data_IF_372530438873
#
_entry.id   IF_372530438873
#
_cell.length_a   1.000
_cell.length_b   1.000
_cell.length_c   1.000
_cell.angle_alpha   90.00
_cell.angle_beta   90.00
_cell.angle_gamma   90.00
#
_symmetry.space_group_name_H-M   'P 1'
#
loop_
_entity.id
_entity.type
_entity.pdbx_description
1 polymer ?
#
# COMPACT_ATOMS: atom_id res chain seq x y z
N UNK A 1 -12.62 -9.65 26.39
CA UNK A 1 -11.87 -9.47 24.62
C UNK A 1 -10.80 -10.98 24.67
N UNK A 2 -11.53 -11.42 23.52
CA UNK A 2 -10.15 -12.84 23.08
C UNK A 2 -9.95 -11.97 21.74
N UNK A 3 -7.79 -12.16 22.29
CA UNK A 3 -7.03 -11.30 21.64
C UNK A 3 -7.04 -12.95 20.43
N UNK A 4 -6.64 -12.64 18.83
CA UNK A 4 -6.32 -13.63 17.72
C UNK A 4 -4.74 -13.49 17.56
N UNK A 5 -3.96 -14.69 17.42
CA UNK A 5 -2.39 -14.44 16.93
C UNK A 5 -2.48 -14.81 15.13
N UNK A 6 -1.98 -13.66 14.20
CA UNK A 6 -2.47 -13.86 13.13
C UNK A 6 -0.64 -14.32 12.68
N UNK A 7 -0.07 -15.51 12.43
CA UNK A 7 1.14 -15.76 11.70
C UNK A 7 1.24 -15.55 10.31
N UNK A 8 2.06 -14.96 9.60
CA UNK A 8 2.36 -14.78 8.35
C UNK A 8 3.47 -13.29 7.85
N UNK A 9 3.97 -12.38 8.89
CA UNK A 9 4.92 -11.68 8.87
C UNK A 9 6.60 -12.36 9.68
N UNK A 10 7.46 -12.34 8.83
CA UNK A 10 8.92 -12.70 9.41
C UNK A 10 9.56 -11.70 10.01
N UNK A 11 9.01 -10.18 9.86
CA UNK A 11 9.70 -9.45 10.72
C UNK A 11 8.42 -8.26 11.17
N UNK A 12 9.24 -7.44 12.05
CA UNK A 12 8.47 -6.38 12.71
C UNK A 12 7.49 -5.52 11.74
N UNK A 13 6.40 -5.64 12.13
CA UNK A 13 4.85 -4.87 11.57
C UNK A 13 5.29 -3.64 11.48
N UNK A 14 5.18 -2.50 10.35
CA UNK A 14 5.60 -1.24 10.20
C UNK A 14 4.15 -0.78 10.54
N UNK A 15 3.34 -0.82 9.79
CA UNK A 15 1.70 -0.24 10.03
C UNK A 15 0.48 -1.43 9.97
N UNK A 16 -0.69 -0.71 10.23
CA UNK A 16 -1.69 -1.84 10.26
C UNK A 16 -2.80 -0.97 9.50
N UNK A 17 -3.84 -0.96 8.61
CA UNK A 17 -4.93 -0.36 8.29
C UNK A 17 -6.20 -1.62 8.37
N UNK A 18 -7.31 -1.10 8.54
CA UNK A 18 -8.51 -1.78 8.62
C UNK A 18 -9.12 -0.94 6.94
N UNK A 19 -9.81 -1.66 6.68
CA UNK A 19 -10.56 -0.88 5.35
C UNK A 19 -11.69 -0.13 6.13
N UNK A 20 -12.46 0.16 5.04
CA UNK A 20 -13.58 1.32 6.02
C UNK A 20 -15.32 0.24 5.58
N UNK A 21 -15.13 -0.43 5.35
CA UNK A 21 -15.89 -1.59 5.55
C UNK A 21 -15.97 -2.14 6.90
N UNK A 22 -14.70 -2.38 7.01
CA UNK A 22 -14.12 -3.16 8.75
C UNK A 22 -14.29 -4.58 8.55
N UNK A 23 -14.35 -5.32 7.69
CA UNK A 23 -14.23 -6.50 6.97
C UNK A 23 -12.66 -7.01 6.94
N UNK A 24 -11.65 -6.19 6.38
CA UNK A 24 -10.34 -6.50 5.86
C UNK A 24 -9.36 -5.61 6.53
N UNK A 25 -8.63 -6.46 6.89
CA UNK A 25 -7.56 -5.45 7.73
C UNK A 25 -5.88 -5.93 7.23
N UNK A 26 -5.09 -4.89 6.35
CA UNK A 26 -4.20 -5.02 6.04
C UNK A 26 -2.93 -4.77 6.94
N UNK A 27 -1.94 -5.24 6.71
CA UNK A 27 -0.93 -5.51 7.18
C UNK A 27 0.01 -5.24 6.55
N UNK A 28 1.37 -4.68 7.37
CA UNK A 28 2.59 -3.80 6.32
C UNK A 28 3.55 -4.63 7.20
N UNK A 29 4.41 -4.82 6.74
CA UNK A 29 6.21 -5.56 7.59
C UNK A 29 7.50 -4.80 7.08
N UNK A 30 8.66 -5.01 7.50
CA UNK A 30 9.62 -5.01 7.54
C UNK A 30 9.88 -5.86 6.16
N UNK A 31 9.32 -6.86 6.03
CA UNK A 31 9.05 -7.92 4.93
C UNK A 31 8.96 -7.65 3.34
N UNK A 32 9.40 -7.88 2.18
CA UNK A 32 8.83 -7.50 1.11
C UNK A 32 7.50 -7.87 0.79
N UNK A 33 6.69 -8.38 1.56
CA UNK A 33 5.17 -9.22 0.98
C UNK A 33 4.42 -8.40 2.15
N UNK A 34 3.07 -8.14 1.44
CA UNK A 34 2.14 -7.35 2.16
C UNK A 34 0.71 -8.68 2.86
N UNK A 35 0.12 -8.32 3.89
CA UNK A 35 -0.76 -9.72 4.18
C UNK A 35 -2.12 -8.82 4.28
N UNK A 36 -3.07 -9.69 3.61
CA UNK A 36 -4.23 -8.80 3.99
C UNK A 36 -5.34 -10.29 4.53
N UNK A 37 -5.79 -9.99 5.88
CA UNK A 37 -6.37 -10.48 6.82
C UNK A 37 -8.01 -10.63 6.69
N UNK A 38 -8.73 -11.06 6.68
CA UNK A 38 -10.31 -11.07 7.31
C UNK A 38 -10.20 -10.80 8.56
N UNK A 39 -11.21 -9.33 9.11
CA UNK A 39 -10.81 -8.60 10.49
C UNK A 39 -12.05 -10.05 11.29
N UNK A 40 -12.82 -10.52 10.73
CA UNK A 40 -13.92 -11.12 11.88
C UNK A 40 -13.41 -12.57 12.35
N UNK A 41 -13.08 -13.04 11.16
CA UNK A 41 -12.34 -14.50 11.85
C UNK A 41 -10.95 -14.88 11.57
N UNK A 42 -10.24 -14.13 11.58
CA UNK A 42 -8.67 -14.14 11.33
C UNK A 42 -7.86 -14.77 10.08
N UNK A 43 -8.79 -15.37 8.82
CA UNK A 43 -8.61 -15.47 7.62
C UNK A 43 -7.89 -15.24 6.50
N UNK A 44 -6.26 -15.43 5.86
CA UNK A 44 -5.68 -14.78 5.56
C UNK A 44 -6.38 -14.76 4.22
N UNK A 45 -6.79 -13.92 3.44
CA UNK A 45 -7.19 -13.24 1.94
C UNK A 45 -5.95 -13.82 1.15
N UNK A 46 -5.09 -12.62 1.60
CA UNK A 46 -4.13 -13.26 0.11
C UNK A 46 -2.72 -12.31 0.73
N UNK A 47 -2.18 -12.33 -0.05
CA UNK A 47 -0.45 -11.92 -0.54
C UNK A 47 -0.04 -10.59 -1.35
N UNK A 48 0.30 -9.09 -1.32
CA UNK A 48 0.74 -8.78 -2.39
C UNK A 48 2.43 -8.98 -2.15
N UNK A 49 3.07 -9.49 -3.56
CA UNK A 49 4.13 -10.04 -3.71
C UNK A 49 4.54 -9.15 -5.11
N UNK A 50 5.34 -8.10 -4.91
CA UNK A 50 5.83 -7.60 -5.99
C UNK A 50 6.96 -6.28 -5.36
N UNK A 51 7.04 -5.73 -4.19
CA UNK A 51 7.95 -4.88 -3.55
C UNK A 51 9.33 -5.92 -3.27
N UNK A 52 10.87 -5.24 -3.36
CA UNK A 52 12.00 -5.67 -2.99
C UNK A 52 12.63 -5.25 -1.80
N UNK A 53 11.79 -4.33 -0.98
CA UNK A 53 12.16 -4.02 0.43
C UNK A 53 11.11 -3.83 1.25
N UNK A 54 11.82 -3.37 2.26
CA UNK A 54 10.56 -3.20 3.26
C UNK A 54 9.28 -2.25 3.15
N UNK A 55 8.01 -2.78 3.56
CA UNK A 55 7.30 -2.04 2.89
C UNK A 55 6.82 -0.98 4.39
N UNK A 56 6.80 0.66 4.87
CA UNK A 56 6.59 1.48 5.70
C UNK A 56 5.10 1.29 5.77
N UNK A 57 4.23 1.40 4.66
CA UNK A 57 2.62 2.21 5.03
C UNK A 57 2.44 1.44 3.85
N UNK A 58 0.71 1.06 4.20
CA UNK A 58 -0.54 0.97 3.22
C UNK A 58 -1.36 1.36 3.95
N UNK A 59 -2.45 1.99 3.02
CA UNK A 59 -3.86 2.76 2.96
C UNK A 59 -4.88 1.90 1.56
N UNK A 60 -6.03 1.77 2.20
CA UNK A 60 -7.42 1.33 1.24
C UNK A 60 -7.78 2.56 1.07
N UNK A 61 -8.66 2.43 -0.11
CA UNK A 61 -9.95 3.52 -0.51
C UNK A 61 -10.60 3.18 0.08
N UNK A 62 -11.69 3.95 -0.70
CA UNK A 62 -12.73 4.26 0.44
C UNK A 62 -13.79 2.92 0.29
N UNK A 63 -13.59 2.56 -1.47
CA UNK A 63 -14.51 1.60 -1.98
C UNK A 63 -13.86 0.12 -1.69
N UNK A 64 -12.78 -0.15 -0.95
CA UNK A 64 -11.78 -1.19 -0.88
C UNK A 64 -11.39 -2.00 -2.26
N UNK A 65 -11.78 -1.26 -3.05
CA UNK A 65 -10.77 -1.19 -4.62
C UNK A 65 -9.37 -1.57 -4.98
N UNK A 66 -8.99 -0.16 -4.18
CA UNK A 66 -7.52 0.19 -4.76
C UNK A 66 -7.06 0.09 -3.43
N UNK A 67 -5.44 -0.61 -3.11
CA UNK A 67 -4.40 0.04 -1.88
C UNK A 67 -3.51 0.09 -2.83
N UNK A 68 -3.02 1.31 -1.63
CA UNK A 68 -2.13 1.92 -1.86
C UNK A 68 -0.71 1.23 -0.67
N UNK A 69 0.46 1.31 -1.13
CA UNK A 69 1.60 0.71 -0.55
C UNK A 69 2.61 1.87 -1.04
N UNK A 70 3.41 2.20 0.35
CA UNK A 70 4.86 2.77 -0.05
C UNK A 70 6.38 1.69 0.92
N UNK A 71 6.83 1.95 -0.08
CA UNK A 71 8.04 0.90 0.56
C UNK A 71 9.60 1.75 0.50
N UNK A 72 10.55 0.97 1.41
CA UNK A 72 11.80 1.84 1.30
C UNK A 72 12.64 1.28 -0.44
N UNK A 73 11.77 0.57 -1.01
CA UNK A 73 12.41 0.41 -2.61
C UNK A 73 12.27 1.55 -3.51
N UNK A 74 12.10 3.05 -3.14
CA UNK A 74 11.22 4.21 -3.86
C UNK A 74 10.30 4.23 -5.10
N UNK A 75 9.59 3.10 -3.84
CA UNK A 75 8.37 3.24 -5.01
C UNK A 75 6.85 3.05 -4.01
N UNK A 76 5.97 4.17 -4.49
CA UNK A 76 4.42 3.34 -4.36
C UNK A 76 3.61 2.74 -5.29
N UNK A 77 3.22 1.59 -4.86
CA UNK A 77 2.48 0.80 -5.84
C UNK A 77 1.02 0.43 -5.42
N UNK A 78 0.34 0.63 -6.46
CA UNK A 78 -1.14 0.64 -6.46
C UNK A 78 -1.70 -1.12 -6.74
N UNK A 79 -2.45 -1.12 -5.71
CA UNK A 79 -2.59 -2.65 -6.35
C UNK A 79 -4.46 -2.81 -6.36
N UNK A 80 -4.75 -4.05 -7.06
CA UNK A 80 -5.86 -4.29 -6.91
C UNK A 80 -6.50 -5.28 -6.07
N UNK A 81 -7.56 -4.66 -4.97
CA UNK A 81 -7.71 -5.43 -3.54
C UNK A 81 -8.28 -6.75 -4.14
N UNK A 82 -8.98 -6.74 -5.31
CA UNK A 82 -9.94 -7.92 -5.29
C UNK A 82 -9.17 -9.29 -6.38
N UNK A 83 -8.19 -8.97 -7.10
CA UNK A 83 -6.88 -9.59 -7.83
C UNK A 83 -5.81 -10.13 -7.25
N UNK A 84 -5.61 -8.96 -6.52
CA UNK A 84 -4.15 -8.91 -5.68
C UNK A 84 -3.00 -8.68 -6.50
N UNK A 85 -3.58 -8.16 -7.63
CA UNK A 85 -2.33 -7.48 -8.58
C UNK A 85 -1.86 -6.21 -9.37
N UNK A 86 -0.80 -5.73 -9.16
CA UNK A 86 -0.64 -4.57 -8.94
C UNK A 86 -1.00 -3.90 -10.29
N UNK A 87 -1.32 -2.57 -10.15
CA UNK A 87 -2.31 -1.64 -11.41
C UNK A 87 -0.98 -0.92 -11.42
N UNK A 88 -1.04 -0.14 -10.71
CA UNK A 88 0.24 0.87 -11.33
C UNK A 88 1.50 1.10 -10.76
N UNK A 89 2.67 1.27 -11.08
CA UNK A 89 3.79 1.43 -10.30
C UNK A 89 4.38 3.30 -10.29
N UNK A 90 4.32 3.56 -9.14
CA UNK A 90 5.13 5.05 -9.31
C UNK A 90 6.44 4.86 -8.34
N UNK A 91 7.60 5.46 -9.39
CA UNK A 91 9.10 5.52 -9.12
C UNK A 91 8.95 6.84 -8.13
N UNK A 92 9.51 6.88 -7.31
CA UNK A 92 10.38 7.80 -6.54
C UNK A 92 11.59 8.52 -6.22
N UNK A 93 11.83 9.03 -5.97
CA UNK A 93 13.80 9.44 -6.28
C UNK A 93 13.61 8.79 -4.67
N UNK A 94 12.73 8.76 -3.46
CA UNK A 94 13.58 8.71 -1.92
C UNK A 94 12.41 7.72 -1.42
N UNK A 95 12.39 6.90 -0.66
CA UNK A 95 11.78 6.04 0.62
C UNK A 95 10.48 6.64 0.87
N UNK A 96 9.73 5.74 0.35
CA UNK A 96 7.76 6.78 1.03
C UNK A 96 8.24 6.30 2.36
N UNK A 97 7.67 7.39 3.50
CA UNK A 97 7.51 6.96 4.79
C UNK A 97 5.90 6.89 5.59
N UNK A 98 5.28 7.25 4.64
CA UNK A 98 3.59 7.57 4.80
C UNK A 98 2.93 7.67 3.51
N UNK A 99 1.44 6.90 3.41
CA UNK A 99 1.21 7.03 1.94
C UNK A 99 -0.76 7.31 2.66
N UNK A 100 -1.59 7.69 2.22
CA UNK A 100 -3.02 7.94 2.45
C UNK A 100 -3.75 8.08 1.61
N UNK A 101 -4.96 7.91 0.97
CA UNK A 101 -5.94 8.08 0.62
C UNK A 101 -7.05 9.28 1.07
N UNK A 102 -7.07 10.35 0.25
CA UNK A 102 -8.33 11.15 0.76
C UNK A 102 -9.33 10.52 0.93
N UNK A 103 -10.39 11.76 1.86
CA UNK A 103 -12.10 11.16 2.18
C UNK A 103 -12.60 10.85 0.96
N UNK A 104 -12.18 11.48 0.20
CA UNK A 104 -12.88 11.46 -1.37
C UNK A 104 -12.36 10.39 -2.16
N UNK A 105 -11.81 9.40 -1.83
CA UNK A 105 -10.83 8.43 -2.47
C UNK A 105 -10.22 8.84 -3.74
N UNK A 106 -10.19 10.50 -4.06
CA UNK A 106 -9.70 10.59 -5.59
C UNK A 106 -8.10 11.13 -5.74
N UNK A 107 -7.61 11.62 -4.55
CA UNK A 107 -6.46 11.91 -4.13
C UNK A 107 -5.76 10.75 -3.10
N UNK A 108 -4.05 10.62 -3.50
CA UNK A 108 -3.54 10.03 -2.77
C UNK A 108 -2.80 10.89 -2.39
N UNK A 109 -2.02 10.81 -1.60
CA UNK A 109 -1.06 11.59 -0.06
C UNK A 109 0.07 10.63 -0.17
N UNK A 110 1.53 10.96 -0.21
CA UNK A 110 2.60 10.22 -0.07
C UNK A 110 3.78 11.28 0.50
N UNK A 111 4.26 10.70 1.73
CA UNK A 111 5.21 11.48 1.84
C UNK A 111 6.84 11.11 1.26
N UNK A 112 7.82 11.58 1.07
CA UNK A 112 9.31 11.24 0.57
C UNK A 112 10.50 11.62 1.97
N UNK A 113 11.16 10.72 2.29
CA UNK A 113 12.17 11.05 3.31
C UNK A 113 12.91 11.56 3.14
N UNK A 114 13.60 12.20 3.93
CA UNK A 114 15.03 13.89 3.73
C UNK A 114 16.08 12.94 3.50
N UNK A 115 16.21 11.67 3.62
CA UNK A 115 17.67 10.51 3.65
C UNK A 115 17.82 10.85 1.63
N UNK A 116 18.80 10.54 1.70
CA UNK A 116 19.65 10.82 0.32
C UNK A 116 19.27 12.39 -0.16
N UNK A 117 19.23 13.33 0.77
CA UNK A 117 19.79 14.96 0.53
C UNK A 117 18.53 15.08 -0.87
N UNK A 118 17.52 14.66 -0.79
CA UNK A 118 16.04 14.78 -1.55
C UNK A 118 15.52 15.73 -0.64
N UNK A 119 14.88 17.12 -1.19
CA UNK A 119 13.59 17.94 -0.74
C UNK A 119 12.67 16.63 0.45
N UNK A 120 12.08 16.58 1.82
CA UNK A 120 10.91 16.37 2.37
C UNK A 120 9.79 17.03 2.06
N UNK A 121 9.01 16.99 1.04
CA UNK A 121 7.44 17.29 0.78
C UNK A 121 6.44 16.14 -0.01
N UNK A 122 5.45 16.65 1.49
CA UNK A 122 4.17 15.59 0.75
C UNK A 122 3.70 16.00 -0.71
N UNK A 123 3.61 15.03 -0.87
CA UNK A 123 3.27 14.92 -2.41
C UNK A 123 1.35 14.36 -2.90
N UNK A 124 1.22 15.13 -3.17
CA UNK A 124 -0.46 14.71 -3.61
C UNK A 124 -0.91 14.35 -5.16
N UNK A 125 -1.09 13.11 -5.79
CA UNK A 125 -1.39 12.84 -6.89
C UNK A 125 -2.78 12.47 -7.17
N UNK A 126 -3.19 13.45 -8.20
CA UNK A 126 -4.92 12.77 -8.23
C UNK A 126 -5.04 11.11 -9.47
N UNK A 127 -5.48 10.57 -8.59
CA UNK A 127 -5.63 9.24 -9.25
C UNK A 127 -6.69 9.04 -10.33
N UNK A 128 -7.60 10.42 -10.99
CA UNK A 128 -8.53 10.49 -12.18
C UNK A 128 -7.84 10.80 -12.93
N UNK A 129 -6.52 11.19 -12.83
CA UNK A 129 -5.16 11.91 -14.07
C UNK A 129 -4.41 10.37 -14.64
N UNK A 130 -4.46 10.05 -15.54
CA UNK A 130 -4.15 8.87 -16.21
C UNK A 130 -2.69 9.65 -16.48
N UNK A 131 -2.23 10.98 -16.54
CA UNK A 131 -0.65 11.20 -16.72
C UNK A 131 -0.03 10.95 -15.64
N UNK A 132 -0.69 10.80 -14.55
CA UNK A 132 0.03 11.33 -13.19
C UNK A 132 0.08 9.69 -13.03
N UNK A 133 -0.14 8.62 -13.44
CA UNK A 133 -0.37 7.31 -13.39
C UNK A 133 0.35 6.39 -14.66
N UNK A 134 1.47 5.89 -14.47
CA UNK A 134 1.47 4.96 -15.29
C UNK A 134 0.77 3.14 -14.86
N UNK A 135 -0.10 2.93 -15.32
CA UNK A 135 -1.11 2.29 -15.67
C UNK A 135 -0.13 1.13 -16.51
N UNK A 136 0.84 -0.19 -15.24
CA UNK A 136 1.24 -1.00 -16.23
C UNK A 136 -0.12 -1.86 -16.60
N UNK A 137 -0.91 -2.00 -17.63
CA UNK A 137 -1.82 -2.53 -18.30
C UNK A 137 -0.91 -3.93 -18.09
N UNK A 138 -1.43 -4.94 -17.82
CA UNK A 138 -0.66 -6.72 -18.50
C UNK A 138 -1.28 -6.63 -20.04
N UNK A 139 -0.64 -5.99 -21.13
CA UNK A 139 -0.69 -5.74 -22.12
C UNK A 139 -0.05 -5.08 -22.87
N UNK A 140 1.19 -4.26 -22.89
CA UNK A 140 1.79 -3.78 -24.16
C UNK A 140 3.03 -4.53 -24.23
N UNK A 141 3.64 -5.37 -25.75
CA UNK A 141 4.42 -6.02 -26.46
C UNK A 141 4.44 -5.15 -27.32
#
# INVERSE_FOLDING_TARGET
MKPILLQGHERSITQIKYNREGDLLFTVAKDPIVNVWYSVNGERLGTYMGHTGAVWCVDADWDTKHVLTGSADNSCRLWDCETGKQLALLKTNSAVRTCGFDFGGNIIMFSTDKQMGYQCFVSFFDLRDPSQIVWRGVGEC
#
